data_IF_615685846400
#
_entry.id   IF_615685846400
#
_cell.length_a   1.000
_cell.length_b   1.000
_cell.length_c   1.000
_cell.angle_alpha   90.00
_cell.angle_beta   90.00
_cell.angle_gamma   90.00
#
_symmetry.space_group_name_H-M   'P 1'
#
loop_
_entity.id
_entity.type
_entity.pdbx_description
1 polymer ?
#
# COMPACT_ATOMS: atom_id res chain seq x y z
N UNK A 1 21.50 -10.35 38.98
CA UNK A 1 21.75 -10.60 37.88
C UNK A 1 21.63 -11.91 36.77
N UNK A 2 20.32 -12.47 36.69
CA UNK A 2 20.49 -13.32 35.80
C UNK A 2 19.56 -13.29 34.36
N UNK A 3 20.83 -12.83 33.21
CA UNK A 3 20.29 -12.34 31.95
C UNK A 3 19.79 -13.56 31.77
N UNK A 4 18.43 -13.39 31.47
CA UNK A 4 17.66 -14.51 30.28
C UNK A 4 18.22 -14.84 29.02
N UNK A 5 19.13 -15.16 28.59
CA UNK A 5 19.48 -15.46 27.44
C UNK A 5 19.04 -16.30 26.50
N UNK A 6 17.56 -16.81 26.75
CA UNK A 6 16.73 -18.03 26.40
C UNK A 6 15.79 -17.27 24.86
N UNK A 7 15.42 -16.54 25.35
CA UNK A 7 14.46 -16.18 24.66
C UNK A 7 14.81 -15.64 22.99
N UNK A 8 16.14 -15.04 22.56
CA UNK A 8 16.23 -14.64 21.45
C UNK A 8 16.16 -15.75 20.50
N UNK A 9 17.03 -16.90 20.53
CA UNK A 9 17.46 -18.14 20.44
C UNK A 9 15.71 -18.94 19.60
N UNK A 10 14.55 -18.86 20.25
CA UNK A 10 13.38 -19.16 19.98
C UNK A 10 12.72 -18.26 18.97
N UNK A 11 12.88 -17.09 19.19
CA UNK A 11 12.26 -16.17 18.40
C UNK A 11 13.25 -16.33 16.75
N UNK A 12 14.62 -16.52 16.59
CA UNK A 12 14.94 -16.35 15.23
C UNK A 12 14.93 -18.31 15.02
N UNK A 13 14.61 -19.04 15.39
CA UNK A 13 14.07 -19.90 15.16
C UNK A 13 12.92 -20.06 14.40
N UNK A 14 12.17 -19.35 14.85
CA UNK A 14 10.63 -19.02 14.24
C UNK A 14 10.44 -18.46 13.35
N UNK A 15 11.14 -17.19 13.06
CA UNK A 15 11.59 -16.45 11.75
C UNK A 15 11.83 -17.16 10.60
N UNK A 16 13.18 -18.07 10.88
CA UNK A 16 13.44 -19.12 10.19
C UNK A 16 12.65 -20.07 9.40
N UNK A 17 12.03 -20.77 10.37
CA UNK A 17 11.12 -21.49 9.96
C UNK A 17 10.05 -20.91 9.23
N UNK A 18 9.50 -19.48 9.70
CA UNK A 18 8.31 -19.18 8.60
C UNK A 18 8.63 -19.05 7.81
N UNK A 19 10.24 -18.05 7.40
CA UNK A 19 10.70 -17.90 6.06
C UNK A 19 11.10 -19.39 5.37
N UNK A 20 11.40 -20.51 5.80
CA UNK A 20 11.46 -21.63 5.17
C UNK A 20 10.02 -21.92 4.34
N UNK A 21 8.97 -22.29 5.47
CA UNK A 21 7.72 -22.00 4.89
C UNK A 21 7.40 -21.49 3.83
N UNK A 22 7.13 -20.10 3.88
CA UNK A 22 7.34 -18.99 2.94
C UNK A 22 7.59 -19.37 1.74
N UNK A 23 9.31 -19.43 1.38
CA UNK A 23 9.93 -19.75 0.53
C UNK A 23 9.74 -20.90 -0.62
N UNK A 24 8.82 -21.80 0.41
CA UNK A 24 8.77 -23.22 -0.86
C UNK A 24 7.23 -23.10 -0.82
N UNK A 25 6.20 -22.46 0.36
CA UNK A 25 4.76 -22.07 -0.78
C UNK A 25 4.48 -21.13 -1.96
N UNK A 26 5.97 -20.11 -1.89
CA UNK A 26 5.62 -19.29 -3.10
C UNK A 26 6.46 -20.06 -4.49
N UNK A 27 7.45 -21.03 -4.01
CA UNK A 27 7.92 -22.06 -5.28
C UNK A 27 7.32 -23.18 -5.63
N UNK A 28 6.55 -23.62 -4.60
CA UNK A 28 5.26 -24.42 -5.16
C UNK A 28 4.04 -23.51 -5.90
N UNK A 29 3.94 -22.58 -5.21
CA UNK A 29 2.94 -21.29 -6.24
C UNK A 29 2.85 -21.59 -7.57
N UNK A 30 4.25 -21.02 -8.20
CA UNK A 30 4.87 -20.58 -8.96
C UNK A 30 5.00 -22.07 -10.26
N UNK A 31 5.76 -22.78 -9.21
CA UNK A 31 5.20 -24.11 -10.24
C UNK A 31 4.10 -24.28 -10.64
N UNK A 32 3.00 -24.13 -10.02
CA UNK A 32 1.42 -24.81 -9.79
C UNK A 32 0.92 -23.99 -11.25
N UNK A 33 1.41 -22.28 -10.76
CA UNK A 33 1.02 -21.79 -11.96
C UNK A 33 1.44 -21.63 -13.45
N UNK A 34 2.85 -22.34 -13.54
CA UNK A 34 3.08 -23.00 -14.68
C UNK A 34 2.42 -24.58 -15.27
N UNK A 35 1.87 -25.17 -14.90
CA UNK A 35 1.52 -26.37 -15.13
C UNK A 35 0.86 -26.32 -15.76
N UNK A 36 -0.56 -24.97 -16.15
CA UNK A 36 -1.34 -25.14 -17.24
C UNK A 36 -0.37 -25.07 -18.47
N UNK A 37 0.68 -24.11 -18.58
CA UNK A 37 1.42 -23.48 -19.66
C UNK A 37 1.63 -25.04 -20.55
N UNK A 38 2.25 -26.06 -19.49
CA UNK A 38 2.48 -27.58 -20.03
C UNK A 38 1.45 -28.61 -19.96
N UNK A 39 -0.05 -28.16 -20.26
CA UNK A 39 -0.72 -29.21 -20.32
C UNK A 39 -0.88 -30.13 -19.21
N UNK A 40 -0.16 -29.61 -18.20
CA UNK A 40 -0.49 -30.58 -16.64
C UNK A 40 -1.51 -30.15 -15.92
N UNK A 41 -2.56 -30.93 -15.34
CA UNK A 41 -3.84 -31.00 -14.51
C UNK A 41 -2.80 -30.65 -12.99
N UNK A 42 -3.48 -29.56 -12.65
CA UNK A 42 -2.78 -28.76 -10.99
C UNK A 42 -3.42 -29.37 -9.56
N UNK A 43 -2.77 -30.44 -9.21
CA UNK A 43 -3.04 -31.47 -7.72
C UNK A 43 -3.64 -29.76 -6.96
N UNK A 44 -5.02 -30.74 -6.84
CA UNK A 44 -6.09 -29.54 -5.62
C UNK A 44 -5.03 -29.53 -4.21
N UNK A 45 -4.23 -30.33 -3.87
CA UNK A 45 -3.73 -29.94 -2.78
C UNK A 45 -2.28 -29.31 -2.65
N UNK A 46 -1.97 -28.88 -3.99
CA UNK A 46 -0.96 -28.35 -3.93
C UNK A 46 -0.95 -26.91 -4.83
N UNK A 47 -2.83 -26.80 -4.75
CA UNK A 47 -3.10 -25.22 -4.85
C UNK A 47 -3.60 -24.56 -4.06
N UNK A 48 -2.51 -23.27 -3.27
CA UNK A 48 -2.58 -22.73 -2.40
C UNK A 48 -4.26 -21.95 -2.31
N UNK A 49 -4.36 -21.54 -3.40
CA UNK A 49 -5.80 -21.23 -3.73
C UNK A 49 -7.19 -21.83 -3.28
N UNK A 50 -6.25 -23.08 -3.97
CA UNK A 50 -7.83 -24.28 -3.12
C UNK A 50 -7.82 -25.02 -1.49
N UNK A 51 -7.01 -24.43 -1.28
CA UNK A 51 -6.44 -24.59 0.47
C UNK A 51 -6.03 -23.06 0.92
N UNK A 52 -7.00 -22.45 1.44
CA UNK A 52 -6.82 -20.39 2.20
C UNK A 52 -6.68 -21.07 3.47
N UNK A 53 -7.07 -21.74 4.33
CA UNK A 53 -6.76 -22.51 5.87
C UNK A 53 -5.03 -22.10 6.24
N UNK A 54 -4.46 -23.03 4.80
CA UNK A 54 -2.77 -22.34 5.60
C UNK A 54 -2.20 -21.38 5.71
N UNK A 55 -3.00 -20.44 4.54
CA UNK A 55 -2.46 -19.04 4.11
C UNK A 55 -3.18 -18.11 5.80
N UNK A 56 -4.59 -18.57 5.90
CA UNK A 56 -4.89 -18.20 7.19
C UNK A 56 -3.80 -17.96 8.65
N UNK A 57 -3.63 -19.51 8.89
CA UNK A 57 -3.03 -20.37 10.09
C UNK A 57 -1.47 -19.51 9.52
N UNK A 58 -0.99 -19.55 8.91
CA UNK A 58 0.65 -18.88 8.59
C UNK A 58 0.56 -17.14 8.71
N UNK A 59 -0.59 -16.42 8.65
CA UNK A 59 -0.99 -14.99 8.83
C UNK A 59 -1.14 -14.69 10.22
N UNK A 60 -1.50 -15.87 11.04
CA UNK A 60 -2.47 -15.90 12.58
C UNK A 60 -1.01 -16.29 12.77
N UNK A 61 0.23 -17.11 12.78
CA UNK A 61 1.46 -17.40 13.19
C UNK A 61 2.17 -16.46 13.26
N UNK A 62 2.38 -15.57 12.33
CA UNK A 62 3.05 -14.28 12.09
C UNK A 62 2.75 -13.10 12.66
N UNK A 63 1.44 -12.65 12.98
CA UNK A 63 1.11 -12.14 13.67
C UNK A 63 1.13 -12.07 15.00
N UNK A 64 0.97 -13.05 15.55
CA UNK A 64 1.07 -13.51 17.10
C UNK A 64 2.85 -13.56 17.24
N UNK A 65 3.98 -13.71 16.24
CA UNK A 65 5.48 -13.45 16.42
C UNK A 65 5.55 -12.19 16.36
N UNK A 66 4.76 -11.00 15.51
CA UNK A 66 5.21 -9.77 15.68
C UNK A 66 5.01 -8.74 16.54
N UNK A 67 4.79 -9.50 17.67
CA UNK A 67 4.94 -8.62 18.78
C UNK A 67 6.75 -8.47 19.54
N UNK A 68 7.24 -9.74 18.64
CA UNK A 68 8.72 -9.93 19.22
C UNK A 68 9.37 -9.73 17.74
N UNK A 69 8.88 -10.19 16.79
CA UNK A 69 9.77 -9.71 15.41
C UNK A 69 8.69 -9.38 14.59
N UNK A 70 9.01 -8.39 13.86
CA UNK A 70 8.45 -8.36 12.30
C UNK A 70 8.95 -8.96 11.03
N UNK A 71 9.60 -9.70 11.04
CA UNK A 71 10.12 -9.93 9.62
C UNK A 71 9.30 -11.35 9.38
N UNK A 72 8.66 -12.24 10.43
CA UNK A 72 7.85 -13.34 9.70
C UNK A 72 6.27 -12.54 9.05
N UNK A 73 6.39 -12.01 9.67
CA UNK A 73 5.17 -10.95 8.87
C UNK A 73 5.08 -10.34 7.48
N UNK A 74 6.10 -9.99 7.33
CA UNK A 74 6.81 -9.40 5.96
C UNK A 74 6.70 -10.12 4.72
N UNK A 75 7.58 -11.96 5.35
CA UNK A 75 7.34 -12.70 4.29
C UNK A 75 6.44 -13.44 4.11
N UNK A 76 5.49 -13.40 5.34
CA UNK A 76 3.86 -13.79 4.51
C UNK A 76 2.50 -12.91 4.08
N UNK A 77 2.98 -11.83 3.91
CA UNK A 77 2.23 -10.57 3.68
C UNK A 77 3.28 -10.42 1.89
N UNK A 78 4.04 -10.53 2.00
CA UNK A 78 4.90 -10.99 0.49
C UNK A 78 4.08 -11.83 0.02
N UNK A 79 4.28 -13.11 0.64
CA UNK A 79 2.98 -14.13 -0.28
C UNK A 79 1.81 -13.51 -0.75
N UNK A 80 0.99 -13.04 0.40
CA UNK A 80 -0.49 -12.78 0.11
C UNK A 80 -0.40 -11.83 -0.99
N UNK A 81 0.45 -11.00 -0.82
CA UNK A 81 0.70 -9.65 -1.90
C UNK A 81 1.07 -10.43 -3.56
N UNK A 82 1.24 -11.62 -3.78
CA UNK A 82 1.84 -12.27 -4.84
C UNK A 82 0.58 -12.74 -5.25
N UNK A 83 -0.20 -13.60 -4.41
CA UNK A 83 -0.90 -14.03 -4.53
C UNK A 83 -2.48 -13.15 -5.35
N UNK A 84 -2.86 -12.36 -4.37
CA UNK A 84 -3.65 -11.48 -4.92
C UNK A 84 -3.21 -10.63 -6.10
N UNK A 85 -1.64 -10.33 -6.56
CA UNK A 85 -1.64 -9.31 -7.90
C UNK A 85 -0.95 -10.19 -8.71
N UNK A 86 -1.23 -11.84 -9.01
CA UNK A 86 -0.28 -12.94 -10.01
C UNK A 86 -1.65 -12.36 -10.97
N UNK A 87 -0.96 -12.02 -12.55
CA UNK A 87 -1.82 -11.50 -13.80
C UNK A 87 -2.89 -12.79 -14.20
N UNK A 88 -2.55 -14.10 -13.41
CA UNK A 88 -3.55 -15.10 -14.42
C UNK A 88 -4.53 -14.97 -13.41
N UNK A 89 -4.94 -14.43 -12.21
CA UNK A 89 -6.23 -13.70 -11.51
C UNK A 89 -6.30 -12.16 -11.88
N UNK A 90 -5.97 -11.65 -12.41
CA UNK A 90 -6.01 -9.88 -12.27
C UNK A 90 -7.34 -10.13 -14.08
N UNK A 91 -6.89 -10.87 -14.67
CA UNK A 91 -7.83 -11.24 -15.78
C UNK A 91 -8.98 -12.04 -15.57
N UNK A 92 -9.86 -11.76 -14.62
CA UNK A 92 -11.39 -12.02 -14.79
C UNK A 92 -12.09 -12.16 -16.11
N UNK A 93 -11.42 -12.91 -16.88
CA UNK A 93 -12.15 -12.87 -18.06
C UNK A 93 -13.49 -13.22 -17.85
N UNK A 94 -14.64 -12.86 -17.38
CA UNK A 94 -15.34 -13.79 -17.32
C UNK A 94 -16.26 -14.13 -18.75
N UNK A 95 -16.90 -15.74 -18.55
CA UNK A 95 -16.89 -16.13 -19.35
C UNK A 95 -17.22 -15.79 -20.58
N UNK A 96 -16.87 -15.45 -21.47
CA UNK A 96 -17.06 -14.18 -22.33
C UNK A 96 -18.74 -15.05 -22.83
N UNK A 97 -19.80 -14.53 -22.56
CA UNK A 97 -20.63 -14.99 -22.78
C UNK A 97 -21.21 -14.48 -24.21
N UNK A 98 -20.59 -13.60 -24.79
CA UNK A 98 -20.67 -12.98 -26.19
C UNK A 98 -19.40 -12.95 -27.03
N UNK A 99 -18.82 -14.32 -26.89
CA UNK A 99 -17.99 -14.75 -28.15
C UNK A 99 -16.67 -14.31 -28.87
N UNK A 100 -16.57 -13.31 -27.69
CA UNK A 100 -14.94 -12.49 -28.24
C UNK A 100 -13.54 -13.20 -27.77
N UNK A 101 -14.18 -14.66 -27.04
CA UNK A 101 -13.02 -15.68 -26.98
C UNK A 101 -12.47 -15.90 -28.51
N UNK A 102 -13.09 -16.23 -29.55
CA UNK A 102 -12.81 -16.04 -30.80
C UNK A 102 -12.07 -15.05 -31.48
N UNK A 103 -12.23 -13.69 -30.82
CA UNK A 103 -11.12 -13.07 -31.97
C UNK A 103 -9.82 -12.71 -31.18
N UNK A 104 -9.70 -13.00 -30.47
CA UNK A 104 -8.06 -13.32 -30.35
C UNK A 104 -7.67 -14.53 -31.04
N UNK A 105 -8.44 -15.52 -31.26
CA UNK A 105 -7.72 -16.74 -31.84
C UNK A 105 -7.87 -15.94 -33.44
N UNK A 106 -8.29 -15.64 -34.09
CA UNK A 106 -8.60 -15.25 -35.25
C UNK A 106 -7.32 -13.95 -35.03
N UNK A 107 -6.61 -13.08 -34.88
CA UNK A 107 -5.52 -12.52 -34.20
C UNK A 107 -4.17 -13.53 -35.00
N UNK A 108 -3.83 -13.17 -36.10
CA UNK A 108 -2.77 -13.99 -36.90
C UNK A 108 -3.66 -15.52 -37.94
N UNK A 109 -4.71 -15.44 -38.16
CA UNK A 109 -5.36 -16.23 -38.87
C UNK A 109 -5.59 -15.44 -40.43
N UNK A 110 -5.10 -16.26 -41.48
CA UNK A 110 -5.58 -15.45 -42.93
C UNK A 110 -6.92 -15.89 -43.10
N UNK A 111 -7.38 -14.37 -44.07
CA UNK A 111 -8.37 -14.14 -43.97
C UNK A 111 -9.25 -15.43 -44.88
N UNK A 112 -9.13 -16.08 -45.46
CA UNK A 112 -9.59 -17.46 -45.89
C UNK A 112 -9.77 -18.26 -44.78
N UNK A 113 -9.02 -18.68 -43.81
CA UNK A 113 -8.98 -19.45 -42.46
C UNK A 113 -9.92 -18.65 -41.35
N UNK A 114 -10.57 -17.33 -41.33
CA UNK A 114 -11.41 -16.74 -40.50
C UNK A 114 -12.78 -16.92 -41.13
N UNK A 115 -12.87 -16.90 -43.16
CA UNK A 115 -13.72 -17.23 -43.23
C UNK A 115 -14.22 -18.73 -43.29
N UNK A 116 -13.82 -19.47 -43.27
CA UNK A 116 -13.44 -20.73 -42.83
C UNK A 116 -14.20 -21.29 -41.88
N UNK A 117 -13.31 -20.63 -40.60
CA UNK A 117 -14.30 -20.87 -38.96
C UNK A 117 -15.52 -20.17 -38.90
N UNK A 118 -15.66 -19.09 -39.43
CA UNK A 118 -17.17 -18.04 -39.72
C UNK A 118 -18.20 -18.69 -40.80
N UNK A 119 -17.92 -19.70 -41.61
CA UNK A 119 -18.86 -20.25 -42.37
C UNK A 119 -19.51 -21.27 -42.21
N UNK A 120 -18.60 -22.03 -41.12
CA UNK A 120 -19.25 -23.65 -40.62
C UNK A 120 -21.07 -23.23 -39.83
N UNK A 121 -21.69 -23.20 -40.62
CA UNK A 121 -22.72 -23.36 -39.76
C UNK A 121 -22.60 -24.49 -38.67
N UNK A 122 -22.91 -24.05 -37.41
CA UNK A 122 -23.20 -25.05 -36.44
C UNK A 122 -23.67 -26.09 -36.55
N UNK A 123 -23.03 -27.42 -36.74
CA UNK A 123 -24.19 -28.68 -36.91
C UNK A 123 -25.23 -28.46 -36.36
N UNK A 124 -26.23 -28.85 -36.44
CA UNK A 124 -27.81 -28.79 -35.97
C UNK A 124 -27.51 -30.33 -35.71
N UNK A 125 -27.49 -30.78 -34.14
CA UNK A 125 -27.74 -31.93 -33.67
C UNK A 125 -26.50 -33.07 -33.02
N UNK A 126 -25.11 -32.27 -32.80
CA UNK A 126 -23.82 -32.51 -32.37
C UNK A 126 -24.55 -32.22 -30.90
N UNK A 127 -23.95 -32.63 -30.14
CA UNK A 127 -23.70 -32.55 -28.88
C UNK A 127 -22.68 -32.14 -28.53
N UNK A 128 -21.63 -30.86 -28.99
CA UNK A 128 -20.31 -29.90 -28.47
C UNK A 128 -19.93 -30.65 -27.47
N UNK A 129 -19.56 -31.57 -27.16
CA UNK A 129 -18.53 -31.61 -26.06
C UNK A 129 -17.71 -30.77 -26.08
N UNK A 130 -17.37 -29.46 -25.32
CA UNK A 130 -16.29 -28.64 -26.03
C UNK A 130 -14.90 -29.41 -25.50
N UNK A 131 -14.22 -29.84 -26.36
CA UNK A 131 -12.84 -30.22 -26.07
C UNK A 131 -12.11 -29.32 -26.20
N UNK A 132 -12.15 -28.13 -26.18
CA UNK A 132 -11.28 -26.79 -25.98
C UNK A 132 -11.14 -27.54 -24.45
N UNK A 133 -9.35 -27.94 -23.63
CA UNK A 133 -9.19 -28.15 -22.81
C UNK A 133 -9.41 -26.74 -21.61
N UNK A 134 -10.66 -26.94 -20.93
CA UNK A 134 -11.19 -26.18 -20.24
C UNK A 134 -10.23 -25.22 -19.48
N UNK A 135 -10.33 -23.98 -20.21
CA UNK A 135 -8.83 -23.13 -19.40
C UNK A 135 -9.19 -23.22 -17.54
N UNK A 136 -8.81 -23.64 -17.40
CA UNK A 136 -9.34 -23.50 -15.60
C UNK A 136 -9.30 -22.60 -15.13
N UNK A 137 -10.20 -22.26 -14.71
CA UNK A 137 -10.47 -20.68 -13.76
C UNK A 137 -9.33 -21.52 -12.61
N UNK A 138 -8.04 -20.74 -12.75
CA UNK A 138 -7.24 -21.92 -12.22
C UNK A 138 -7.41 -21.33 -10.59
N UNK A 139 -7.59 -19.61 -10.79
CA UNK A 139 -7.60 -19.57 -8.72
C UNK A 139 -8.49 -17.95 -8.69
N UNK A 140 -9.26 -18.40 -8.34
CA UNK A 140 -10.40 -16.95 -7.62
C UNK A 140 -9.86 -16.79 -6.18
N UNK A 141 -9.48 -15.41 -6.43
CA UNK A 141 -8.67 -14.71 -4.97
C UNK A 141 -9.96 -15.10 -3.77
N UNK A 142 -11.56 -14.97 -4.24
CA UNK A 142 -12.38 -14.88 -3.43
C UNK A 142 -12.30 -15.60 -2.20
N UNK A 143 -11.61 -16.79 -1.95
CA UNK A 143 -11.47 -17.80 -0.72
C UNK A 143 -10.70 -17.24 0.27
N UNK A 144 -9.30 -17.30 -0.95
CA UNK A 144 -8.26 -16.31 -0.15
C UNK A 144 -8.75 -14.83 0.71
N UNK A 145 -9.37 -13.77 -0.09
CA UNK A 145 -9.98 -12.80 0.57
C UNK A 145 -10.72 -12.77 1.87
N UNK A 146 -12.19 -13.75 1.47
CA UNK A 146 -12.54 -14.50 2.61
C UNK A 146 -12.03 -14.68 4.30
N UNK A 147 -10.87 -14.86 3.88
CA UNK A 147 -10.44 -15.46 5.17
C UNK A 147 -9.49 -14.46 6.05
N UNK A 148 -8.84 -13.66 4.75
CA UNK A 148 -8.28 -12.56 5.34
C UNK A 148 -8.95 -11.34 5.86
N UNK A 149 -10.24 -11.22 6.03
CA UNK A 149 -11.29 -10.13 6.07
C UNK A 149 -11.19 -10.18 7.81
N UNK A 150 -11.09 -11.32 7.97
CA UNK A 150 -11.18 -11.31 9.89
C UNK A 150 -9.60 -10.86 10.64
N UNK A 151 -9.04 -10.76 9.83
CA UNK A 151 -7.46 -10.54 10.10
C UNK A 151 -7.20 -9.05 9.93
N UNK A 152 -8.16 -8.30 9.00
CA UNK A 152 -7.44 -6.54 8.30
C UNK A 152 -7.78 -5.78 9.72
N UNK A 153 -8.78 -6.25 10.51
CA UNK A 153 -8.69 -5.47 12.17
C UNK A 153 -7.19 -4.69 12.65
N UNK A 154 -6.84 -6.45 13.15
CA UNK A 154 -5.04 -6.45 13.36
C UNK A 154 -4.10 -5.78 13.06
N UNK A 155 -4.33 -6.18 11.21
CA UNK A 155 -2.98 -5.28 10.17
C UNK A 155 -3.44 -3.56 10.67
N UNK A 156 -5.03 -3.64 10.56
CA UNK A 156 -5.08 -1.65 10.43
C UNK A 156 -3.96 -1.71 12.06
N UNK A 157 -4.44 -1.87 13.36
CA UNK A 157 -3.77 -1.75 14.09
C UNK A 157 -2.58 -1.59 14.32
N UNK A 158 -1.67 -2.81 13.28
CA UNK A 158 0.13 -2.32 13.09
C UNK A 158 0.48 -0.87 12.41
N UNK A 159 -0.52 -1.02 11.58
CA UNK A 159 -0.58 0.26 10.56
C UNK A 159 -0.42 1.52 11.25
N UNK A 160 -1.60 1.98 12.39
CA UNK A 160 -1.77 2.53 13.22
C UNK A 160 -0.32 3.04 14.13
N UNK A 161 0.35 2.16 14.50
CA UNK A 161 1.21 2.07 15.86
C UNK A 161 1.91 3.42 16.50
N UNK A 162 2.19 4.02 15.10
CA UNK A 162 2.90 5.19 15.40
C UNK A 162 2.19 6.48 15.25
N UNK A 163 0.82 6.56 14.79
CA UNK A 163 0.20 7.81 14.96
C UNK A 163 -0.18 8.58 16.25
N UNK A 164 0.08 7.36 16.83
CA UNK A 164 -0.82 7.34 18.57
C UNK A 164 0.52 8.40 19.28
N UNK A 165 1.80 7.84 19.26
CA UNK A 165 2.89 8.04 19.67
C UNK A 165 3.98 9.62 19.13
N UNK A 166 3.39 9.73 18.07
CA UNK A 166 3.64 11.07 17.26
C UNK A 166 2.77 12.78 17.01
N UNK A 167 1.73 12.59 17.98
CA UNK A 167 0.98 13.55 18.22
C UNK A 167 1.87 14.14 19.82
N UNK A 168 2.87 14.33 19.77
CA UNK A 168 4.13 14.85 20.26
C UNK A 168 4.51 15.84 19.48
N UNK A 169 4.65 17.05 19.76
CA UNK A 169 4.78 18.22 18.53
C UNK A 169 6.03 18.03 17.70
N UNK A 170 6.05 17.97 16.68
CA UNK A 170 6.68 17.61 15.48
C UNK A 170 7.86 18.90 15.86
N UNK A 171 8.91 18.00 16.26
CA UNK A 171 10.65 18.80 16.87
C UNK A 171 11.17 19.13 15.60
N UNK A 172 11.46 20.28 14.92
CA UNK A 172 12.14 20.63 13.51
C UNK A 172 13.14 19.43 14.07
N UNK A 173 13.79 19.17 13.11
CA UNK A 173 14.86 17.86 12.45
C UNK A 173 14.98 16.70 13.61
N UNK A 174 13.86 16.43 13.86
CA UNK A 174 13.57 14.97 14.56
C UNK A 174 12.73 14.28 13.53
N UNK A 175 13.66 12.85 12.74
CA UNK A 175 13.22 12.53 11.96
C UNK A 175 11.43 11.47 12.46
N UNK A 176 10.46 11.92 11.67
CA UNK A 176 9.56 11.24 12.13
C UNK A 176 9.88 9.54 12.56
N UNK A 177 8.95 8.95 13.62
CA UNK A 177 8.91 7.62 13.37
C UNK A 177 9.15 6.91 12.43
N UNK A 178 10.34 6.09 11.64
CA UNK A 178 10.03 5.50 10.80
C UNK A 178 9.37 4.68 10.32
N UNK A 179 8.35 4.24 9.39
CA UNK A 179 7.29 3.81 9.00
C UNK A 179 7.83 2.18 9.13
N UNK A 180 9.17 1.47 9.17
CA UNK A 180 9.76 0.57 9.08
C UNK A 180 9.32 -0.40 8.28
N UNK A 181 9.91 -1.34 8.30
CA UNK A 181 9.78 -2.11 6.99
C UNK A 181 8.15 -3.22 6.92
N UNK A 182 7.99 -3.04 8.14
CA UNK A 182 6.56 -3.93 8.39
C UNK A 182 5.24 -3.28 8.02
N UNK A 183 5.12 -1.95 8.66
CA UNK A 183 4.41 -1.40 8.28
C UNK A 183 4.22 -0.87 6.68
N UNK A 184 5.12 -0.88 6.13
CA UNK A 184 5.42 -0.60 4.64
C UNK A 184 4.77 -1.77 4.01
N UNK A 185 4.94 -3.14 4.43
CA UNK A 185 4.53 -4.43 4.08
C UNK A 185 2.86 -4.32 3.98
N UNK A 186 2.31 -4.47 5.20
CA UNK A 186 1.06 -4.01 5.69
C UNK A 186 0.30 -2.56 4.44
N UNK A 187 1.25 -2.02 4.24
CA UNK A 187 0.66 -0.84 3.64
C UNK A 187 0.61 -1.60 2.15
N UNK A 188 1.53 -2.15 1.54
CA UNK A 188 1.61 -2.63 0.35
C UNK A 188 0.66 -3.54 -0.13
N UNK A 189 0.18 -4.52 1.39
CA UNK A 189 -0.72 -5.30 1.53
C UNK A 189 -2.41 -4.72 1.15
N UNK A 190 -2.27 -3.49 1.80
CA UNK A 190 -3.79 -2.87 1.47
C UNK A 190 -4.25 -2.03 0.11
N UNK A 191 -2.69 -2.01 -0.70
CA UNK A 191 -3.05 -1.38 -1.66
C UNK A 191 -3.33 -2.95 -2.75
N UNK A 192 -2.65 -3.52 -2.56
CA UNK A 192 -3.06 -4.92 -3.41
C UNK A 192 -4.54 -5.18 -3.37
N UNK A 193 -5.45 -4.98 -2.26
CA UNK A 193 -6.61 -5.25 -1.95
C UNK A 193 -7.48 -4.38 -2.25
N UNK A 194 -7.19 -3.17 -1.96
CA UNK A 194 -7.60 -2.10 -2.50
C UNK A 194 -8.07 -1.72 -4.49
N UNK A 195 -6.58 -2.45 -4.87
CA UNK A 195 -6.65 -2.09 -6.61
C UNK A 195 -7.39 -3.67 -6.90
N UNK A 196 -6.96 -5.23 -6.00
CA UNK A 196 -7.62 -6.20 -7.13
C UNK A 196 -8.37 -7.19 -6.02
N UNK A 197 -8.93 -6.61 -4.65
CA UNK A 197 -9.86 -7.63 -3.81
C UNK A 197 -11.05 -7.61 -4.68
N UNK A 198 -12.11 -8.22 -4.23
CA UNK A 198 -13.87 -8.36 -4.88
C UNK A 198 -14.56 -6.94 -4.05
N UNK A 199 -15.05 -6.61 -4.12
CA UNK A 199 -16.37 -5.53 -3.61
C UNK A 199 -16.44 -5.89 -2.06
N UNK A 200 -16.58 -6.86 -1.66
CA UNK A 200 -16.78 -7.25 -0.50
C UNK A 200 -15.63 -7.05 0.49
N UNK A 201 -14.50 -7.23 -0.01
CA UNK A 201 -13.17 -7.15 0.50
C UNK A 201 -13.08 -5.39 0.42
N UNK A 202 -13.44 -4.65 -0.84
CA UNK A 202 -12.87 -3.53 -0.98
C UNK A 202 -14.35 -2.21 0.41
N UNK A 203 -15.68 -2.89 0.34
CA UNK A 203 -16.27 -2.50 1.54
C UNK A 203 -15.68 -3.00 2.83
N UNK A 204 -15.40 -3.63 3.23
CA UNK A 204 -14.70 -3.75 4.16
C UNK A 204 -13.32 -3.21 4.79
N UNK A 205 -12.74 -2.80 3.67
CA UNK A 205 -11.24 -1.61 3.85
C UNK A 205 -12.07 -0.19 4.13
N UNK A 206 -13.03 0.17 3.39
CA UNK A 206 -13.63 1.32 3.54
C UNK A 206 -14.51 1.18 4.68
N UNK A 207 -15.22 0.28 5.12
CA UNK A 207 -15.51 0.26 6.98
C UNK A 207 -14.31 0.63 7.98
N UNK A 208 -12.99 0.22 8.00
CA UNK A 208 -12.32 0.35 8.67
C UNK A 208 -10.92 1.13 8.71
N UNK A 209 -12.09 2.23 7.42
CA UNK A 209 -11.26 3.53 7.20
C UNK A 209 -9.98 3.66 6.51
N UNK A 210 -9.48 2.32 5.96
CA UNK A 210 -8.12 2.19 5.68
C UNK A 210 -7.25 2.95 4.29
N UNK A 211 -8.37 3.83 3.53
CA UNK A 211 -8.25 4.26 2.31
C UNK A 211 -7.53 5.80 3.18
N UNK A 212 -8.17 5.99 4.46
CA UNK A 212 -8.19 7.56 5.31
C UNK A 212 -6.63 7.20 5.80
N UNK A 213 -6.48 5.98 6.80
CA UNK A 213 -5.27 5.51 7.43
C UNK A 213 -4.42 6.05 6.49
N UNK A 214 -3.65 5.08 4.94
CA UNK A 214 -3.06 5.12 4.17
C UNK A 214 -2.72 6.29 3.75
N UNK A 215 -3.79 7.56 3.53
CA UNK A 215 -3.70 8.51 3.52
C UNK A 215 -2.70 9.64 4.35
N UNK A 216 -3.41 9.36 5.53
CA UNK A 216 -2.66 9.90 6.76
C UNK A 216 -1.47 9.63 6.76
N UNK A 217 -1.00 8.14 6.99
CA UNK A 217 0.61 7.48 6.78
C UNK A 217 1.05 8.15 5.62
N UNK A 218 0.94 8.53 4.59
CA UNK A 218 1.56 9.67 3.04
C UNK A 218 1.93 11.08 3.75
N UNK A 219 1.25 11.43 4.35
CA UNK A 219 1.40 12.91 4.98
C UNK A 219 2.21 12.91 6.06
N UNK A 220 2.06 12.03 7.02
CA UNK A 220 2.36 12.18 8.20
C UNK A 220 4.11 11.81 7.98
N UNK A 221 4.72 11.13 7.01
CA UNK A 221 6.24 9.94 6.62
C UNK A 221 6.57 11.15 5.29
N UNK A 222 6.82 12.06 5.53
CA UNK A 222 7.10 13.13 4.23
C UNK A 222 8.67 12.52 3.50
N UNK A 223 9.70 11.74 4.34
CA UNK A 223 10.44 11.10 3.48
C UNK A 223 10.35 10.11 3.16
N UNK A 224 9.59 9.71 3.26
CA UNK A 224 9.49 7.73 3.32
C UNK A 224 8.91 7.53 1.58
N UNK A 225 9.84 8.21 0.75
CA UNK A 225 9.59 8.02 -0.97
C UNK A 225 9.16 6.65 -1.27
N UNK A 226 9.66 5.39 -0.43
CA UNK A 226 9.05 4.18 -1.13
C UNK A 226 7.49 4.10 -0.73
N UNK A 227 7.04 4.48 0.39
CA UNK A 227 6.03 4.79 0.87
C UNK A 227 5.04 6.09 0.06
N UNK A 228 5.31 6.64 -0.47
CA UNK A 228 4.60 7.73 -1.41
C UNK A 228 4.73 6.67 -2.75
N UNK A 229 5.42 6.03 -3.13
CA UNK A 229 5.51 5.32 -4.79
C UNK A 229 4.58 4.89 -4.18
N UNK A 230 4.30 3.46 -3.04
CA UNK A 230 3.31 2.50 -2.82
C UNK A 230 2.01 2.74 -3.32
N UNK A 231 1.90 4.17 -2.70
CA UNK A 231 0.51 4.67 -2.34
C UNK A 231 -0.05 5.22 -3.56
N UNK A 232 1.08 6.19 -4.10
CA UNK A 232 0.64 7.01 -5.59
C UNK A 232 0.63 6.55 -6.37
N UNK A 233 1.24 5.48 -6.51
CA UNK A 233 1.11 4.31 -7.62
C UNK A 233 -0.35 3.64 -7.55
N UNK A 234 -1.01 3.43 -6.28
CA UNK A 234 -2.02 2.62 -5.86
C UNK A 234 -3.26 3.19 -6.36
N UNK A 235 -3.27 4.66 -6.03
CA UNK A 235 -4.18 5.89 -6.68
C UNK A 235 -4.26 5.97 -7.98
N UNK A 236 -3.27 6.15 -8.51
CA UNK A 236 -2.91 6.40 -10.06
C UNK A 236 -3.37 5.28 -10.59
N UNK A 237 -2.85 3.88 -10.84
CA UNK A 237 -3.68 3.05 -11.05
C UNK A 237 -5.22 2.64 -11.02
N UNK A 238 -6.00 3.07 -9.41
CA UNK A 238 -7.16 2.89 -9.70
C UNK A 238 -8.10 4.04 -10.56
N UNK A 239 -7.25 4.90 -10.47
CA UNK A 239 -8.56 5.51 -11.44
C UNK A 239 -8.00 6.17 -12.80
N UNK A 240 -6.95 5.17 -13.18
CA UNK A 240 -6.55 5.13 -14.75
C UNK A 240 -7.44 3.86 -14.92
N UNK A 241 -7.24 3.01 -14.47
CA UNK A 241 -7.60 1.43 -14.93
C UNK A 241 -8.42 0.26 -13.93
N UNK A 242 -8.48 0.54 -12.58
CA UNK A 242 -9.39 0.12 -11.55
C UNK A 242 -10.66 0.34 -11.75
N UNK A 243 -11.79 -0.58 -10.73
CA UNK A 243 -12.89 -0.90 -11.20
C UNK A 243 -13.54 0.37 -10.41
N UNK A 244 -14.43 0.40 -10.80
CA UNK A 244 -15.64 1.66 -10.34
C UNK A 244 -15.70 1.80 -8.84
N UNK A 245 -15.68 0.04 -8.16
CA UNK A 245 -15.18 0.03 -6.84
C UNK A 245 -14.39 0.69 -6.28
N UNK A 246 -13.28 0.12 -6.71
CA UNK A 246 -12.03 0.99 -6.56
C UNK A 246 -11.49 2.20 -6.12
N UNK A 247 -11.99 3.00 -6.99
CA UNK A 247 -12.16 4.49 -6.98
C UNK A 247 -13.12 5.16 -6.08
N UNK A 248 -14.33 4.22 -5.84
CA UNK A 248 -15.33 4.79 -4.77
C UNK A 248 -14.48 4.26 -3.75
N UNK A 249 -13.83 3.37 -3.65
CA UNK A 249 -13.42 3.18 -1.86
C UNK A 249 -12.45 4.41 -1.77
N UNK A 250 -11.51 4.95 -2.64
CA UNK A 250 -10.54 6.26 -2.47
C UNK A 250 -11.06 7.30 -2.14
N UNK A 251 -12.47 7.82 -2.45
CA UNK A 251 -13.68 8.45 -2.75
C UNK A 251 -13.94 8.68 -1.04
N UNK A 252 -14.48 7.59 -1.23
CA UNK A 252 -15.34 7.52 0.61
C UNK A 252 -13.65 7.66 1.76
N UNK A 253 -12.49 7.05 1.18
CA UNK A 253 -11.50 7.80 2.34
C UNK A 253 -11.23 9.61 2.25
N UNK A 254 -12.50 10.39 1.15
CA UNK A 254 -11.89 11.56 1.31
C UNK A 254 -10.79 11.87 0.24
N UNK A 255 -10.38 11.36 -0.53
CA UNK A 255 -8.94 10.99 -1.05
C UNK A 255 -9.02 12.62 -1.69
N UNK A 256 -10.43 13.62 -2.37
CA UNK A 256 -9.94 14.49 -2.82
C UNK A 256 -9.67 15.72 -2.38
N UNK A 257 -10.31 15.93 -1.58
CA UNK A 257 -10.31 17.28 -0.15
C UNK A 257 -8.94 16.94 0.26
N UNK A 258 -8.45 15.91 0.75
CA UNK A 258 -7.09 15.44 1.15
C UNK A 258 -6.05 16.00 0.36
N UNK A 259 -6.24 15.33 -0.88
CA UNK A 259 -5.03 15.76 -1.67
C UNK A 259 -4.69 17.47 -2.28
N UNK A 260 -6.11 17.89 -2.14
CA UNK A 260 -6.05 19.32 -2.87
C UNK A 260 -5.02 20.32 -1.42
N UNK A 261 -5.62 19.38 0.06
CA UNK A 261 -5.30 19.97 0.68
C UNK A 261 -3.64 20.22 1.27
N UNK A 262 -3.24 18.57 0.76
CA UNK A 262 -2.25 18.59 0.59
C UNK A 262 -0.80 19.69 -0.44
N UNK A 263 -1.65 19.40 -1.67
CA UNK A 263 -1.11 20.49 -2.68
C UNK A 263 -1.02 21.82 -2.01
N UNK A 264 -1.94 22.24 -1.40
CA UNK A 264 -1.43 23.75 -0.46
C UNK A 264 -0.48 23.66 0.22
N UNK A 265 -0.50 22.90 0.96
CA UNK A 265 0.67 22.66 1.76
C UNK A 265 1.79 22.08 1.20
N UNK A 266 2.11 21.64 -0.04
CA UNK A 266 3.15 21.30 -0.32
C UNK A 266 4.07 22.38 -1.16
N UNK A 267 2.79 23.16 -2.30
CA UNK A 267 3.14 24.46 -3.51
C UNK A 267 3.47 25.54 -2.33
N UNK A 268 2.92 26.01 -1.21
CA UNK A 268 3.44 26.89 -0.54
C UNK A 268 4.03 26.98 0.29
N UNK A 269 4.93 26.02 0.89
CA UNK A 269 5.66 25.44 1.65
C UNK A 269 7.57 25.96 1.10
N UNK A 270 8.18 27.26 1.51
CA UNK A 270 9.38 28.10 0.92
C UNK A 270 10.59 27.02 1.37
N UNK A 271 10.20 26.10 2.27
CA UNK A 271 11.10 25.30 2.71
C UNK A 271 11.91 24.19 2.07
N UNK A 272 11.40 23.59 1.05
CA UNK A 272 11.87 22.75 0.26
C UNK A 272 11.70 21.44 0.48
N UNK A 273 11.31 21.25 1.81
CA UNK A 273 11.10 19.87 3.04
C UNK A 273 10.32 19.30 2.25
N UNK A 274 9.02 19.97 1.15
CA UNK A 274 8.24 19.06 0.76
C UNK A 274 8.26 18.59 -0.84
N UNK A 275 9.66 18.22 -0.93
CA UNK A 275 10.02 18.00 -2.42
C UNK A 275 9.94 16.38 -2.58
N UNK A 276 10.22 15.64 -1.10
CA UNK A 276 10.05 14.24 -1.63
C UNK A 276 8.49 14.30 -2.09
N UNK A 277 7.66 14.73 -1.55
CA UNK A 277 6.53 14.02 -1.77
C UNK A 277 6.09 14.82 -3.25
N UNK A 278 6.24 15.88 -3.40
CA UNK A 278 5.79 17.11 -4.25
C UNK A 278 5.46 16.16 -5.42
N UNK A 279 6.56 15.80 -6.26
CA UNK A 279 6.22 14.97 -7.68
C UNK A 279 5.16 13.49 -7.64
N UNK A 280 4.50 13.11 -6.04
CA UNK A 280 3.68 11.84 -6.17
C UNK A 280 2.12 12.87 -6.05
N UNK A 281 2.86 14.03 -5.35
CA UNK A 281 1.01 14.62 -5.00
C UNK A 281 0.59 15.18 -6.81
N UNK A 282 1.56 15.91 -7.74
CA UNK A 282 1.03 16.29 -9.08
C UNK A 282 0.89 15.07 -9.72
N UNK A 283 1.75 13.77 -9.36
CA UNK A 283 1.36 12.62 -10.42
C UNK A 283 0.10 12.33 -9.86
N UNK A 284 -0.33 12.13 -8.70
CA UNK A 284 -2.14 12.05 -7.70
C UNK A 284 -2.91 12.91 -9.13
N UNK A 285 -2.56 14.21 -8.43
CA UNK A 285 -3.20 15.51 -9.13
C UNK A 285 -3.59 15.64 -10.42
N UNK A 286 -3.10 14.88 -11.44
CA UNK A 286 -2.64 14.86 -12.92
C UNK A 286 -3.75 13.91 -13.31
N UNK A 287 -3.35 12.52 -12.78
CA UNK A 287 -4.60 11.20 -12.75
C UNK A 287 -5.65 11.97 -12.33
N UNK A 288 -6.64 12.10 -11.49
CA UNK A 288 -7.59 12.70 -10.62
C UNK A 288 -8.35 13.95 -11.67
N UNK A 289 -7.49 14.47 -12.11
CA UNK A 289 -7.98 15.72 -12.85
C UNK A 289 -8.42 14.87 -14.49
N UNK A 290 -7.53 14.35 -14.92
CA UNK A 290 -7.44 13.40 -15.89
C UNK A 290 -9.11 12.60 -15.57
N UNK A 291 -9.46 12.32 -14.65
CA UNK A 291 -10.73 11.09 -14.65
C UNK A 291 -11.43 12.00 -14.30
N UNK A 292 -11.31 12.97 -13.53
CA UNK A 292 -12.99 14.24 -13.71
C UNK A 292 -13.13 14.70 -14.51
N UNK A 293 -12.05 15.02 -15.51
CA UNK A 293 -12.80 15.97 -17.06
C UNK A 293 -13.03 14.66 -17.80
N UNK A 294 -13.05 13.35 -17.84
CA UNK A 294 -13.20 12.49 -18.92
C UNK A 294 -14.91 11.53 -18.72
N UNK A 295 -15.20 11.82 -17.44
CA UNK A 295 -16.63 11.60 -17.00
C UNK A 295 -17.45 12.18 -16.63
N UNK A 296 -18.54 12.10 -17.64
CA UNK A 296 -19.92 12.83 -17.78
C UNK A 296 -20.39 13.50 -15.89
N UNK A 297 -20.57 14.64 -15.75
CA UNK A 297 -20.98 14.95 -14.25
C UNK A 297 -22.36 13.97 -13.43
N UNK A 298 -22.99 13.35 -14.42
CA UNK A 298 -24.28 12.00 -14.11
C UNK A 298 -23.79 10.94 -13.71
N UNK A 299 -22.39 10.70 -13.87
CA UNK A 299 -21.74 9.52 -13.25
C UNK A 299 -20.84 9.60 -12.18
N UNK A 300 -20.91 10.81 -11.41
CA UNK A 300 -19.74 11.49 -10.75
C UNK A 300 -20.69 11.99 -9.51
N UNK A 301 -22.10 11.74 -9.35
CA UNK A 301 -22.78 12.05 -8.30
C UNK A 301 -21.89 12.39 -6.67
N UNK A 302 -21.02 10.96 -6.83
CA UNK A 302 -20.00 11.61 -5.56
C UNK A 302 -18.95 12.30 -5.27
N UNK A 303 -19.11 13.57 -6.29
CA UNK A 303 -18.62 14.24 -6.74
C UNK A 303 -18.67 15.80 -5.77
N UNK A 304 -18.29 16.19 -5.27
CA UNK A 304 -18.70 17.80 -4.99
C UNK A 304 -18.35 18.97 -6.40
N UNK A 305 -19.72 19.27 -6.42
CA UNK A 305 -19.28 20.52 -7.63
C UNK A 305 -18.27 21.17 -7.31
N UNK A 306 -18.20 21.70 -6.16
CA UNK A 306 -17.22 22.52 -5.48
C UNK A 306 -15.89 22.23 -5.90
N UNK A 307 -15.46 20.56 -5.65
CA UNK A 307 -14.52 20.04 -5.60
C UNK A 307 -13.92 19.97 -6.96
N UNK A 308 -15.01 19.89 -7.96
CA UNK A 308 -14.49 19.60 -9.08
C UNK A 308 -14.54 21.13 -9.69
N UNK A 309 -14.75 22.25 -9.71
CA UNK A 309 -14.53 23.78 -9.80
C UNK A 309 -13.25 23.91 -9.22
N UNK A 310 -12.81 23.38 -8.04
CA UNK A 310 -11.44 23.62 -7.15
C UNK A 310 -10.39 22.77 -8.20
N UNK A 311 -10.44 21.46 -8.69
CA UNK A 311 -9.56 20.81 -9.73
C UNK A 311 -9.33 21.47 -10.71
N UNK A 312 -10.46 21.74 -10.97
CA UNK A 312 -10.40 22.25 -12.41
C UNK A 312 -9.57 23.99 -12.62
N UNK A 313 -9.92 24.53 -11.43
CA UNK A 313 -9.14 25.93 -11.74
C UNK A 313 -7.36 25.58 -10.91
N UNK A 314 -7.36 24.85 -10.56
CA UNK A 314 -5.78 23.72 -10.34
C UNK A 314 -5.30 24.07 -11.46
N UNK A 315 -5.94 22.71 -12.35
CA UNK A 315 -4.89 22.51 -13.64
C UNK A 315 -5.19 23.72 -14.82
N UNK A 316 -5.88 24.46 -14.63
CA UNK A 316 -6.02 25.92 -15.60
C UNK A 316 -4.80 27.04 -14.91
N UNK A 317 -4.65 26.49 -13.77
CA UNK A 317 -3.55 27.28 -13.20
C UNK A 317 -2.16 26.75 -12.34
N UNK A 318 -1.71 26.42 -11.39
CA UNK A 318 -0.31 25.96 -10.70
C UNK A 318 -0.44 24.41 -11.29
N UNK A 319 -1.14 23.66 -11.59
CA UNK A 319 -0.53 22.16 -11.87
C UNK A 319 -0.43 22.24 -13.36
N UNK A 320 -1.02 22.75 -14.05
CA UNK A 320 -0.39 23.16 -15.44
C UNK A 320 1.62 23.77 -15.34
N UNK A 321 1.01 24.96 -14.46
CA UNK A 321 2.36 25.26 -14.45
C UNK A 321 3.52 24.36 -14.05
N UNK A 322 3.47 23.94 -13.44
CA UNK A 322 4.31 22.43 -13.01
C UNK A 322 4.09 21.35 -13.60
N UNK A 323 3.24 21.17 -14.31
CA UNK A 323 3.26 20.01 -15.41
C UNK A 323 4.34 20.77 -16.49
N UNK A 324 4.28 21.84 -16.89
CA UNK A 324 5.56 22.89 -17.67
C UNK A 324 6.93 22.76 -17.58
N UNK A 325 6.99 22.46 -16.12
CA UNK A 325 8.30 22.77 -15.52
C UNK A 325 8.91 20.84 -15.74
N UNK A 326 8.01 20.13 -15.59
CA UNK A 326 7.88 18.32 -15.28
C UNK A 326 8.40 18.32 -16.35
N UNK A 327 7.93 18.76 -17.66
CA UNK A 327 7.95 18.62 -18.97
C UNK A 327 9.48 18.44 -19.63
N UNK A 328 10.22 19.75 -19.07
CA UNK A 328 11.04 20.32 -19.40
C UNK A 328 12.71 19.05 -19.11
N UNK A 329 13.46 19.34 -20.10
CA UNK A 329 13.81 18.01 -20.54
C UNK A 329 15.24 17.72 -18.92
N UNK A 330 15.75 18.37 -17.90
CA UNK A 330 15.71 18.29 -17.28
C UNK A 330 15.19 18.87 -15.78
N UNK A 331 13.58 18.75 -15.43
CA UNK A 331 12.34 19.51 -14.40
C UNK A 331 12.60 20.86 -14.98
N UNK A 332 13.43 21.64 -15.89
CA UNK A 332 13.39 23.40 -15.67
C UNK A 332 14.41 23.94 -14.93
N UNK A 333 14.41 25.47 -15.50
CA UNK A 333 15.24 26.11 -15.10
C UNK A 333 15.50 26.31 -13.39
N UNK A 334 16.42 26.06 -12.59
CA UNK A 334 15.83 26.44 -10.61
C UNK A 334 15.30 28.00 -10.69
N UNK A 335 14.22 27.84 -9.95
CA UNK A 335 13.76 28.70 -10.16
C UNK A 335 14.86 29.64 -9.34
N UNK A 336 15.16 30.96 -9.74
CA UNK A 336 16.10 31.86 -9.68
C UNK A 336 16.34 32.09 -8.34
N UNK A 337 17.07 31.38 -7.24
CA UNK A 337 17.15 31.97 -6.37
C UNK A 337 18.66 32.57 -6.72
N UNK A 338 18.29 34.16 -6.36
CA UNK A 338 19.64 34.89 -6.63
C UNK A 338 21.14 34.77 -6.05
N UNK A 339 21.49 33.31 -5.99
CA UNK A 339 22.67 33.15 -5.23
C UNK A 339 23.96 33.58 -6.53
N UNK A 340 24.32 34.44 -6.85
CA UNK A 340 26.14 34.56 -7.34
C UNK A 340 26.87 33.18 -6.68
N UNK A 341 26.98 32.20 -7.12
CA UNK A 341 27.82 31.43 -7.21
C UNK A 341 28.62 31.93 -8.15
N UNK A 342 29.91 32.11 -7.80
CA UNK A 342 31.23 32.49 -8.73
C UNK A 342 31.44 31.20 -9.50
N UNK A 343 31.41 30.91 -10.74
CA UNK A 343 32.26 29.90 -11.23
C UNK A 343 33.92 30.27 -11.10
N UNK A 344 34.11 28.55 -11.01
CA UNK A 344 35.38 28.31 -11.57
C UNK A 344 36.02 26.70 -11.04
N UNK A 345 35.27 25.99 -11.98
CA UNK A 345 36.23 24.47 -11.56
C UNK A 345 35.26 23.47 -12.38
N UNK A 346 34.82 23.37 -13.33
CA UNK A 346 34.44 22.11 -14.03
C UNK A 346 35.21 20.93 -14.29
N UNK A 347 35.25 20.70 -13.00
CA UNK A 347 35.94 18.96 -13.57
C UNK A 347 35.03 18.43 -13.95
N UNK A 348 34.03 17.91 -14.65
CA UNK A 348 33.16 17.15 -15.57
C UNK A 348 33.42 15.76 -14.61
N UNK A 349 33.13 15.35 -13.74
CA UNK A 349 32.55 14.41 -12.85
C UNK A 349 31.58 13.68 -14.33
N UNK A 350 32.31 12.30 -15.15
CA UNK A 350 32.16 11.52 -15.65
C UNK A 350 30.43 10.88 -14.81
N UNK A 351 29.54 11.56 -15.59
CA UNK A 351 28.05 10.66 -14.61
C UNK A 351 27.76 9.28 -15.49
N UNK A 352 28.35 8.34 -14.64
CA UNK A 352 27.85 7.29 -15.10
C UNK A 352 26.54 6.96 -16.00
N UNK A 353 26.37 7.17 -17.31
CA UNK A 353 24.45 6.79 -17.55
C UNK A 353 23.95 5.57 -17.32
N UNK A 354 23.94 5.09 -15.96
CA UNK A 354 23.48 3.86 -15.59
C UNK A 354 22.26 3.16 -16.35
N UNK A 355 21.21 3.60 -17.26
CA UNK A 355 20.80 2.72 -18.31
C UNK A 355 21.73 2.24 -19.45
N UNK A 356 22.24 3.39 -19.92
CA UNK A 356 23.56 3.05 -21.20
C UNK A 356 24.37 1.44 -20.25
N UNK A 357 24.95 1.73 -19.21
CA UNK A 357 25.48 0.77 -18.39
C UNK A 357 24.51 -0.83 -18.09
N UNK A 358 23.30 -0.50 -17.77
CA UNK A 358 22.50 -1.91 -17.54
C UNK A 358 21.85 -2.48 -18.98
N UNK A 359 22.06 -1.95 -19.86
CA UNK A 359 21.52 -1.95 -21.35
C UNK A 359 22.56 -2.87 -21.97
N UNK A 360 23.89 -1.97 -21.87
CA UNK A 360 25.30 -2.69 -22.09
C UNK A 360 25.67 -4.14 -21.30
N UNK A 361 25.09 -4.16 -20.03
CA UNK A 361 25.88 -5.13 -19.58
C UNK A 361 25.05 -6.53 -19.91
N UNK A 362 23.36 -6.07 -19.89
CA UNK A 362 22.13 -7.12 -20.51
C UNK A 362 22.63 -7.36 -21.86
N UNK A 363 23.08 -7.28 -22.67
CA UNK A 363 23.36 -7.36 -23.76
C UNK A 363 25.18 -7.97 -23.61
N UNK A 364 26.04 -7.65 -22.95
CA UNK A 364 27.56 -8.61 -22.55
C UNK A 364 28.05 -7.93 -23.49
N UNK A 365 27.76 -6.68 -23.83
CA UNK A 365 28.96 -5.65 -24.62
C UNK A 365 30.16 -5.30 -23.48
N UNK A 366 30.94 -5.38 -23.93
CA UNK A 366 32.72 -4.97 -23.10
C UNK A 366 33.09 -3.47 -22.74
N UNK A 367 32.70 -2.58 -23.26
CA UNK A 367 33.08 -1.57 -22.92
C UNK A 367 32.33 -1.05 -21.80
N UNK A 368 30.57 -1.30 -21.25
CA UNK A 368 29.89 -1.20 -19.82
C UNK A 368 29.91 -2.08 -19.25
N UNK A 369 30.80 -3.53 -19.36
CA UNK A 369 31.22 -4.43 -18.46
C UNK A 369 33.05 -3.75 -17.63
N UNK A 370 33.58 -2.70 -18.49
CA UNK A 370 34.72 -2.30 -18.48
C UNK A 370 34.94 -1.05 -17.46
N UNK A 371 33.30 -0.35 -17.80
CA UNK A 371 32.80 1.04 -17.06
C UNK A 371 32.63 0.58 -15.85
N UNK A 372 31.86 -0.09 -15.81
CA UNK A 372 30.84 -0.77 -14.78
C UNK A 372 32.25 -1.64 -13.41
N UNK A 373 33.28 -2.09 -13.79
CA UNK A 373 34.04 -2.86 -13.27
C UNK A 373 35.19 -1.91 -12.87
N UNK A 374 35.14 -0.80 -13.88
CA UNK A 374 36.13 0.45 -13.33
C UNK A 374 35.48 1.24 -12.04
N UNK A 375 34.47 1.02 -12.15
CA UNK A 375 33.51 2.19 -11.27
C UNK A 375 33.22 1.50 -9.89
N UNK A 376 33.23 -0.21 -9.77
CA UNK A 376 33.29 -1.00 -8.73
C UNK A 376 34.90 -1.15 -8.28
N UNK A 377 35.82 -1.03 -8.82
CA UNK A 377 37.31 -1.06 -8.47
C UNK A 377 37.97 0.28 -8.15
N UNK A 378 37.29 1.27 -8.27
CA UNK A 378 37.94 2.56 -8.15
C UNK A 378 37.74 2.51 -6.68
N UNK A 379 38.94 2.29 -5.73
CA UNK A 379 38.56 2.77 -4.33
C UNK A 379 38.00 4.02 -3.86
N UNK A 380 37.21 4.04 -3.16
CA UNK A 380 36.61 4.93 -2.90
C UNK A 380 37.94 6.00 -2.22
N UNK A 381 38.06 6.88 -2.85
CA UNK A 381 38.93 8.18 -2.94
C UNK A 381 37.85 9.16 -1.56
N UNK A 382 38.37 8.19 -0.15
CA UNK A 382 38.45 9.13 0.91
C UNK A 382 39.19 10.09 1.26
N UNK A 383 38.15 11.23 0.48
CA UNK A 383 39.09 12.34 1.02
C UNK A 383 40.17 12.89 1.68
N UNK A 384 41.65 12.90 0.97
CA UNK A 384 43.01 13.47 1.92
C UNK A 384 42.62 14.38 3.14
N UNK A 385 42.10 14.20 3.90
CA UNK A 385 41.55 14.80 5.63
C UNK A 385 43.02 15.51 6.04
N UNK A 386 43.70 15.68 4.98
CA UNK A 386 45.50 16.24 5.33
C UNK A 386 45.76 17.16 4.39
N UNK A 387 44.53 18.41 3.99
CA UNK A 387 44.99 19.46 3.78
C UNK A 387 45.38 20.35 4.33
N UNK A 388 46.36 20.72 4.72
CA UNK A 388 46.80 21.60 6.04
C UNK A 388 45.94 22.78 5.95
N UNK A 389 45.40 23.23 6.71
CA UNK A 389 43.72 24.68 7.24
C UNK A 389 44.98 25.43 7.43
N UNK A 390 45.57 26.37 6.70
CA UNK A 390 46.22 27.61 7.08
C UNK A 390 45.45 27.79 8.52
N UNK A 391 46.39 27.67 9.64
CA UNK A 391 45.96 28.20 10.71
C UNK A 391 46.25 29.64 11.07
N UNK A 392 45.65 30.31 10.95
CA UNK A 392 46.06 32.03 11.16
C UNK A 392 44.43 32.54 11.33
N UNK A 393 43.72 31.41 12.41
CA UNK A 393 42.87 31.92 13.37
C UNK A 393 41.87 31.14 14.02
N UNK A 394 42.36 30.26 14.75
CA UNK A 394 41.67 29.44 15.45
C UNK A 394 42.25 29.43 16.74
N UNK A 395 42.49 30.74 17.96
CA UNK A 395 42.62 30.68 19.15
C UNK A 395 41.40 30.59 19.72
N UNK A 396 41.02 29.10 20.25
CA UNK A 396 40.02 29.51 21.26
C UNK A 396 39.99 27.37 21.72
N UNK A 397 40.48 26.91 22.91
CA UNK A 397 39.53 26.20 23.80
C UNK A 397 39.32 24.93 23.11
N UNK A 398 40.25 23.81 22.96
CA UNK A 398 40.17 22.55 23.56
C UNK A 398 41.40 21.87 23.86
N UNK A 399 41.60 21.17 25.31
CA UNK A 399 42.31 20.50 25.73
C UNK A 399 42.02 18.74 25.38
N UNK A 400 42.36 18.56 24.77
CA UNK A 400 42.95 17.05 24.93
C UNK A 400 43.58 16.62 25.62
N UNK A 401 42.97 15.74 26.68
CA UNK A 401 43.82 14.59 27.94
C UNK A 401 43.75 13.80 27.70
N UNK A 402 44.16 12.79 26.55
CA UNK A 402 44.67 11.21 26.72
C UNK A 402 44.81 10.71 27.71
N UNK A 403 45.18 9.55 27.74
CA UNK A 403 45.26 8.40 28.80
C UNK A 403 44.95 8.39 30.22
N UNK A 404 44.99 7.69 30.60
CA UNK A 404 44.72 7.04 32.51
C UNK A 404 44.62 5.37 32.42
N UNK A 405 45.53 4.31 32.15
CA UNK A 405 45.47 3.22 32.71
C UNK A 405 45.09 3.03 34.24
N UNK A 406 44.08 2.23 34.73
CA UNK A 406 44.27 2.48 36.01
C UNK A 406 42.58 1.40 35.80
N UNK A 407 42.91 0.57 37.26
CA UNK A 407 41.56 -0.83 37.45
C UNK A 407 40.27 0.04 38.33
N UNK A 408 39.04 -0.71 38.01
CA UNK A 408 38.22 -0.18 38.34
C UNK A 408 37.71 -0.85 40.21
N UNK A 409 38.21 -0.18 40.77
CA UNK A 409 37.11 -0.23 42.46
C UNK A 409 36.97 1.35 42.49
N UNK A 410 35.29 1.53 43.44
CA UNK A 410 34.44 2.65 44.00
C UNK A 410 34.57 3.99 42.43
N UNK A 411 32.87 3.72 43.00
CA UNK A 411 31.95 4.84 42.79
C UNK A 411 30.38 4.50 43.05
N UNK A 412 29.93 3.82 43.90
CA UNK A 412 28.62 3.68 44.61
C UNK A 412 28.68 5.32 45.74
N UNK A 413 28.11 6.12 45.37
CA UNK A 413 27.06 7.35 46.03
C UNK A 413 27.04 8.83 45.26
N UNK A 414 25.67 8.77 45.41
CA UNK A 414 24.80 9.93 44.85
C UNK A 414 24.27 9.45 43.86
N UNK A 415 22.65 8.78 44.43
CA UNK A 415 21.13 9.43 44.28
C UNK A 415 20.14 8.50 45.14
N UNK A 416 20.25 8.58 46.21
CA UNK A 416 18.97 8.34 46.89
C UNK A 416 18.30 9.69 47.39
N UNK A 417 17.36 10.18 46.96
CA UNK A 417 16.12 11.18 47.93
C UNK A 417 15.13 11.20 46.31
N UNK A 418 13.87 10.32 46.28
CA UNK A 418 12.37 11.00 46.18
C UNK A 418 11.74 9.33 46.00
N UNK A 419 11.53 9.02 47.36
CA UNK A 419 10.12 8.19 46.88
C UNK A 419 9.49 8.42 48.49
N UNK A 420 8.25 9.32 47.88
CA UNK A 420 7.44 9.26 49.21
C UNK A 420 5.67 9.10 48.55
N UNK A 421 5.61 7.79 49.51
CA UNK A 421 4.43 8.00 49.56
C UNK A 421 3.38 7.36 48.89
N UNK A 422 2.84 6.05 48.37
CA UNK A 422 1.42 5.41 48.16
C UNK A 422 1.82 3.91 48.69
N UNK A 423 0.89 3.73 50.04
CA UNK A 423 1.00 2.14 50.49
C UNK A 423 -0.77 1.79 50.09
N UNK A 424 -0.67 0.73 49.60
CA UNK A 424 -2.05 -0.44 49.38
C UNK A 424 -1.53 -1.42 50.53
N UNK A 425 -2.29 -2.34 51.36
CA UNK A 425 -2.27 -3.38 51.90
C UNK A 425 -2.31 -4.37 51.39
N UNK A 426 -1.77 -5.65 51.45
CA UNK A 426 -1.77 -6.75 51.32
C UNK A 426 -2.78 -7.44 52.24
N UNK A 427 -3.78 -8.21 51.88
CA UNK A 427 -4.69 -9.21 52.42
C UNK A 427 -4.80 -10.40 51.53
N UNK A 428 -4.20 -11.49 52.12
CA UNK A 428 -4.48 -12.79 52.52
C UNK A 428 -5.44 -13.64 51.62
N UNK A 429 -4.81 -14.60 50.97
CA UNK A 429 -4.83 -16.19 50.90
C UNK A 429 -6.51 -16.43 50.95
N UNK A 430 -7.02 -17.45 50.29
CA UNK A 430 -7.87 -18.70 50.87
C UNK A 430 -8.44 -19.15 49.74
N UNK A 431 -7.56 -19.99 49.21
CA UNK A 431 -8.49 -21.50 48.37
C UNK A 431 -9.78 -22.27 49.38
N UNK A 432 -10.92 -22.63 48.76
CA UNK A 432 -10.89 -24.09 48.88
C UNK A 432 -11.80 -24.71 47.92
N UNK A 433 -11.13 -25.86 47.45
CA UNK A 433 -12.22 -26.65 46.50
C UNK A 433 -13.45 -26.93 47.17
N UNK A 434 -14.41 -27.36 46.76
CA UNK A 434 -15.37 -28.29 46.83
C UNK A 434 -16.74 -28.29 45.89
N UNK A 435 -17.08 -29.42 44.93
CA UNK A 435 -18.10 -30.84 44.45
C UNK A 435 -19.44 -30.18 44.08
N UNK A 436 -20.07 -30.80 43.18
CA UNK A 436 -20.98 -30.95 43.10
C UNK A 436 -22.55 -30.24 42.99
N UNK A 437 -23.36 -30.55 41.64
CA UNK A 437 -24.89 -30.78 41.53
C UNK A 437 -25.67 -29.32 42.04
N UNK A 438 -26.45 -28.93 41.41
CA UNK A 438 -27.76 -29.51 41.12
C UNK A 438 -28.60 -28.34 40.52
N UNK A 439 -30.12 -29.20 39.78
CA UNK A 439 -30.71 -28.88 38.89
C UNK A 439 -31.52 -27.59 38.66
N UNK A 440 -32.06 -27.20 38.01
CA UNK A 440 -33.61 -26.83 37.39
C UNK A 440 -34.16 -26.13 37.83
N UNK A 441 -34.16 -24.65 36.97
CA UNK A 441 -35.53 -24.02 36.79
C UNK A 441 -35.73 -22.76 35.64
N UNK A 442 -36.88 -22.62 35.31
CA UNK A 442 -37.24 -22.94 34.23
C UNK A 442 -36.93 -21.05 34.25
N UNK A 443 -36.72 -20.14 33.17
CA UNK A 443 -36.96 -18.67 33.34
C UNK A 443 -37.65 -18.23 32.12
N UNK A 444 -38.86 -18.02 31.37
CA UNK A 444 -39.01 -17.36 30.73
C UNK A 444 -38.66 -16.06 30.26
N UNK A 445 -38.30 -15.38 29.14
CA UNK A 445 -38.25 -13.99 28.46
C UNK A 445 -38.68 -14.40 27.12
N UNK A 446 -39.70 -13.21 27.64
CA UNK A 446 -40.46 -12.61 26.13
C UNK A 446 -39.22 -11.68 25.69
N UNK A 447 -39.63 -11.93 24.09
CA UNK A 447 -39.72 -10.36 23.09
C UNK A 447 -40.02 -9.39 23.74
N UNK A 448 -39.86 -8.01 23.39
CA UNK A 448 -40.62 -6.72 22.77
C UNK A 448 -40.22 -6.82 21.63
N UNK A 449 -41.15 -6.92 20.43
CA UNK A 449 -41.15 -5.72 19.66
C UNK A 449 -41.73 -4.34 20.02
N UNK A 450 -41.19 -3.38 19.52
CA UNK A 450 -41.65 -1.77 19.56
C UNK A 450 -42.48 -1.58 17.84
N UNK A 451 -43.46 -1.54 17.73
CA UNK A 451 -44.13 -0.66 16.61
C UNK A 451 -44.42 1.02 17.09
N UNK A 452 -44.09 1.91 16.00
CA UNK A 452 -44.26 3.19 15.97
C UNK A 452 -46.17 3.54 15.78
N UNK A 453 -46.57 4.14 16.47
CA UNK A 453 -48.23 4.35 15.75
C UNK A 453 -48.09 5.01 14.68
N UNK A 454 -49.55 4.66 14.56
CA UNK A 454 -50.01 5.68 13.32
C UNK A 454 -50.16 7.47 12.88
N UNK A 455 -50.18 7.86 12.03
CA UNK A 455 -50.31 9.27 12.60
C UNK A 455 -51.57 9.54 11.57
N UNK A 456 -52.18 10.53 11.94
CA UNK A 456 -54.09 10.70 11.84
C UNK A 456 -53.58 11.29 10.27
N UNK A 457 -54.75 11.59 9.71
CA UNK A 457 -55.66 11.73 8.72
C UNK A 457 -55.80 13.25 8.13
N UNK A 458 -56.12 13.44 6.92
CA UNK A 458 -56.01 14.71 5.91
C UNK A 458 -57.04 15.67 6.43
N UNK A 459 -56.79 16.83 5.99
CA UNK A 459 -57.78 17.27 6.00
C UNK A 459 -57.45 18.52 4.63
N UNK A 460 -58.54 18.63 3.76
CA UNK A 460 -59.08 19.07 2.38
C UNK A 460 -58.56 20.83 2.27
N UNK A 461 -58.16 21.67 1.25
CA UNK A 461 -58.53 22.77 1.36
C UNK A 461 -58.27 22.70 -0.38
N UNK A 462 -59.19 23.08 -0.86
CA UNK A 462 -59.55 23.46 -2.56
C UNK A 462 -58.67 25.10 -3.20
N UNK A 463 -58.55 24.28 -4.40
CA UNK A 463 -58.65 25.84 -5.21
C UNK A 463 -58.43 25.56 -6.74
N UNK A 464 -60.23 25.66 -7.36
CA UNK A 464 -60.36 25.52 -8.96
C UNK A 464 -59.14 26.42 -9.72
N UNK A 465 -58.83 26.37 -10.30
CA UNK A 465 -59.68 25.85 -12.14
C UNK A 465 -58.79 26.40 -13.25
N UNK A 466 -59.83 26.16 -14.37
CA UNK A 466 -59.57 26.83 -15.75
C UNK A 466 -58.26 25.97 -16.75
N UNK A 467 -58.96 24.95 -17.44
CA UNK A 467 -59.76 25.63 -18.89
C UNK A 467 -58.56 26.05 -19.70
N UNK A 468 -58.26 25.91 -20.99
CA UNK A 468 -59.02 24.80 -22.48
C UNK A 468 -57.70 24.52 -23.04
N UNK A 469 -57.99 23.81 -23.73
CA UNK A 469 -57.27 22.87 -24.92
C UNK A 469 -57.31 23.56 -25.91
N UNK A 470 -56.41 24.18 -27.03
CA UNK A 470 -56.30 24.18 -28.65
C UNK A 470 -54.67 23.43 -29.26
N UNK A 471 -55.48 23.07 -30.24
CA UNK A 471 -54.61 21.98 -31.38
C UNK A 471 -54.54 23.47 -32.31
N UNK A 472 -52.97 23.29 -32.76
CA UNK A 472 -52.39 23.45 -34.22
C UNK A 472 -52.70 24.83 -34.74
N UNK A 473 -52.34 25.41 -35.72
CA UNK A 473 -51.45 24.91 -37.12
C UNK A 473 -50.25 24.10 -36.82
#
# INVERSE_FOLDING_TARGET
DGVEVGGDHELRSGEDGMLNVVVVMKSITHKVLQMPKHNMTVPTFLNLYSVPLVLGEMLDAALNICEKSCQALCFVLDLLIDLLTTKENTFSTEPDTNGRIYEHLLVGMSPNSRRNLMGMSPPSGAEQKSILPGRTMIMGTHRIEALLRSRYPKLTIILRGDLACNSGKHIPGHVSARVGSTRLRVTEFFVACLRHGGEETQSILCKLNVPMLLWELFRSNPLCSMLHCVISNSVVDCFKHGTDISRKSWMEGNLIPNLLQCWDEVYSSPDGWSSGIRGHVIKMMDTIATFVASFPAEQMSSIDPELREKIQALCDGELGHARGLEALPLGGEVPHSSVKTNSDDEEFADVLDMEDLIEGLARQESEPIQRYSKYLLTPEQVPDIDTPIDSQDAHQGFVPLTSLDGPPERLIAGLNETAAEVAVPEASRSNPDYMEDEQLSAGNYLEPTSQPPPGPAEDRMETTGLSSAEKLP
#
